data_IF_771491832120
#
_entry.id   IF_771491832120
#
_cell.length_a   1.000
_cell.length_b   1.000
_cell.length_c   1.000
_cell.angle_alpha   90.00
_cell.angle_beta   90.00
_cell.angle_gamma   90.00
#
_symmetry.space_group_name_H-M   'P 1'
#
loop_
_entity.id
_entity.type
_entity.pdbx_description
1 polymer ?
#
# COMPACT_ATOMS: atom_id res chain seq x y z
N UNK A 1 -30.82 19.02 -0.81
CA UNK A 1 -29.71 18.38 -1.12
C UNK A 1 -28.68 17.97 -0.48
N UNK A 2 -28.55 16.98 0.34
CA UNK A 2 -27.24 16.43 1.01
C UNK A 2 -25.65 16.93 0.46
N UNK A 3 -24.86 17.75 0.91
CA UNK A 3 -23.85 17.80 0.62
C UNK A 3 -22.90 16.70 0.22
N UNK A 4 -22.24 16.22 -0.67
CA UNK A 4 -21.45 14.60 -1.02
C UNK A 4 -20.02 15.18 0.09
N UNK A 5 -19.63 14.59 0.70
CA UNK A 5 -18.41 14.63 1.67
C UNK A 5 -17.32 13.59 0.83
N UNK A 6 -16.48 13.64 0.22
CA UNK A 6 -15.32 13.10 -0.46
C UNK A 6 -13.98 12.74 0.50
N UNK A 7 -14.03 11.51 0.64
CA UNK A 7 -12.94 11.01 1.36
C UNK A 7 -11.46 11.95 0.54
N UNK A 8 -10.60 11.83 2.32
CA UNK A 8 -9.29 13.00 2.04
C UNK A 8 -8.14 12.36 1.38
N UNK A 9 -8.23 11.18 0.81
CA UNK A 9 -7.40 10.24 0.42
C UNK A 9 -7.20 11.05 -0.62
N UNK A 10 -6.39 11.04 -1.44
CA UNK A 10 -5.94 11.22 -2.92
C UNK A 10 -6.36 9.82 -3.73
N UNK A 11 -7.29 10.18 -5.23
CA UNK A 11 -8.02 8.86 -5.48
C UNK A 11 -9.09 7.78 -5.35
N UNK A 12 -9.30 8.38 -3.85
CA UNK A 12 -10.30 7.61 -3.86
C UNK A 12 -11.36 8.26 -3.52
N UNK A 13 -12.16 7.41 -4.60
CA UNK A 13 -13.80 8.34 -5.23
C UNK A 13 -14.91 8.34 -4.04
N UNK A 14 -14.61 7.51 -2.74
CA UNK A 14 -15.88 7.42 -2.26
C UNK A 14 -16.01 8.26 -1.18
N UNK A 15 -17.82 8.28 -0.93
CA UNK A 15 -18.35 9.15 -0.05
C UNK A 15 -18.09 8.81 1.53
N UNK A 16 -17.89 9.79 2.30
CA UNK A 16 -17.73 9.92 3.87
C UNK A 16 -18.83 10.20 4.38
N UNK A 17 -18.81 10.15 5.83
CA UNK A 17 -20.41 11.17 6.86
C UNK A 17 -19.67 12.42 6.83
N UNK A 18 -20.46 13.68 6.88
CA UNK A 18 -20.11 14.48 6.68
C UNK A 18 -18.74 14.83 8.17
N UNK A 19 -18.99 14.30 9.26
CA UNK A 19 -17.93 14.20 10.16
C UNK A 19 -16.62 13.62 10.62
N UNK A 20 -17.15 12.59 9.20
CA UNK A 20 -15.56 11.82 9.22
C UNK A 20 -14.73 12.47 8.34
N UNK A 21 -13.47 12.22 8.11
CA UNK A 21 -12.47 12.66 7.26
C UNK A 21 -11.83 11.91 6.61
N UNK A 22 -12.20 10.72 6.54
CA UNK A 22 -12.10 9.12 5.07
C UNK A 22 -13.38 8.67 5.65
N UNK A 23 -13.67 7.68 4.34
CA UNK A 23 -14.25 6.88 4.19
C UNK A 23 -13.92 5.72 5.00
N UNK A 24 -14.98 5.07 5.45
CA UNK A 24 -15.48 3.59 6.24
C UNK A 24 -13.76 2.63 5.52
N UNK A 25 -13.72 2.17 4.59
CA UNK A 25 -12.66 0.95 3.92
C UNK A 25 -11.19 2.13 3.77
N UNK A 26 -11.09 3.17 3.66
CA UNK A 26 -9.99 3.60 3.91
C UNK A 26 -9.72 3.70 5.20
N UNK A 27 -10.29 4.13 6.49
CA UNK A 27 -10.45 4.21 8.04
C UNK A 27 -10.25 2.40 8.17
N UNK A 28 -10.36 1.70 7.07
CA UNK A 28 -9.73 0.20 7.59
C UNK A 28 -8.69 -0.23 7.17
N UNK A 29 -8.40 -0.06 5.89
CA UNK A 29 -7.38 -0.01 5.46
C UNK A 29 -5.77 0.56 6.24
N UNK A 30 -5.94 1.43 6.60
CA UNK A 30 -5.12 2.64 6.81
C UNK A 30 -4.32 2.31 8.31
N UNK A 31 -3.25 2.24 8.77
CA UNK A 31 -2.62 2.23 10.43
C UNK A 31 -3.28 3.35 10.69
N UNK A 32 -3.43 2.66 12.16
CA UNK A 32 -3.53 4.28 13.00
C UNK A 32 -2.93 5.54 13.48
N UNK A 33 -1.90 5.16 12.91
CA UNK A 33 -0.73 6.49 12.98
C UNK A 33 -1.09 7.36 11.77
N UNK A 34 -1.29 7.04 10.48
CA UNK A 34 -1.63 7.95 8.90
C UNK A 34 -2.87 8.33 9.50
N UNK A 35 -3.50 7.75 9.79
CA UNK A 35 -5.43 8.15 10.62
C UNK A 35 -5.44 9.11 11.21
N UNK A 36 -4.94 8.84 12.30
CA UNK A 36 -4.17 10.13 13.44
C UNK A 36 -3.90 11.13 13.06
N UNK A 37 -2.96 11.28 12.33
CA UNK A 37 -2.39 12.22 11.32
C UNK A 37 -2.60 13.45 11.16
N UNK A 38 -3.75 12.35 10.14
CA UNK A 38 -5.04 12.99 9.08
C UNK A 38 -6.04 13.95 10.06
N UNK A 39 -6.50 13.49 10.84
CA UNK A 39 -7.27 14.13 11.87
C UNK A 39 -6.57 15.08 12.40
N UNK A 40 -5.59 15.15 13.65
CA UNK A 40 -5.18 15.71 13.80
C UNK A 40 -4.72 17.25 13.38
N UNK A 41 -3.52 17.09 11.83
CA UNK A 41 -2.75 18.12 11.35
C UNK A 41 -4.12 18.78 10.43
N UNK A 42 -5.42 18.10 10.09
CA UNK A 42 -6.42 18.62 10.13
C UNK A 42 -7.34 19.79 10.80
N UNK A 43 -7.57 19.41 12.27
CA UNK A 43 -7.82 19.84 13.54
C UNK A 43 -7.23 21.34 13.50
N UNK A 44 -5.92 20.77 13.60
CA UNK A 44 -4.99 22.45 13.78
C UNK A 44 -4.79 23.14 12.47
N UNK A 45 -5.55 22.78 11.79
CA UNK A 45 -5.57 24.10 10.25
C UNK A 45 -3.73 23.64 9.57
N UNK A 46 -3.05 22.51 10.25
CA UNK A 46 -1.76 22.23 9.28
C UNK A 46 -2.33 21.90 8.11
N UNK A 47 -2.36 22.82 6.50
CA UNK A 47 -2.56 22.45 5.72
C UNK A 47 -1.52 21.44 4.76
N UNK A 48 -0.11 21.79 5.09
CA UNK A 48 1.12 21.46 4.69
C UNK A 48 1.03 19.70 5.17
N UNK A 49 1.01 19.65 6.34
CA UNK A 49 0.58 18.53 6.44
C UNK A 49 -0.15 17.12 6.73
N UNK A 50 -1.31 18.16 6.49
CA UNK A 50 -2.84 17.33 6.31
C UNK A 50 -2.25 16.95 4.86
N UNK A 51 -1.75 17.54 4.12
CA UNK A 51 -1.59 16.85 2.51
C UNK A 51 -0.69 16.09 2.52
N UNK A 52 0.98 16.34 3.39
CA UNK A 52 1.61 15.33 3.20
C UNK A 52 1.26 13.88 3.81
N UNK A 53 0.36 14.18 5.32
CA UNK A 53 -0.44 12.92 5.55
C UNK A 53 -1.45 11.94 4.43
N UNK A 54 -2.17 12.80 3.71
CA UNK A 54 -2.92 12.45 2.72
C UNK A 54 -1.93 11.79 1.99
N UNK A 55 -0.85 12.11 1.32
CA UNK A 55 -0.20 11.69 0.42
C UNK A 55 0.57 10.55 0.92
N UNK A 56 0.36 10.27 2.24
CA UNK A 56 1.33 8.65 2.67
C UNK A 56 0.42 7.85 2.72
N UNK A 57 -0.81 8.10 2.83
CA UNK A 57 -2.14 7.80 3.15
C UNK A 57 -2.65 6.78 1.61
N UNK A 58 -2.34 7.74 0.68
CA UNK A 58 -2.44 7.62 -0.78
C UNK A 58 -1.38 6.37 -1.00
N UNK A 59 -0.05 6.47 -0.70
CA UNK A 59 1.54 5.56 -0.86
C UNK A 59 1.22 4.27 -0.39
N UNK A 60 0.54 4.32 0.90
CA UNK A 60 0.09 2.89 1.69
C UNK A 60 -0.97 2.35 1.02
N UNK A 61 -1.94 2.53 0.68
CA UNK A 61 -2.74 2.00 -0.47
C UNK A 61 -1.80 1.63 -1.54
N UNK A 62 -1.67 2.51 -1.80
CA UNK A 62 -0.49 2.13 -3.29
C UNK A 62 -0.17 0.60 -2.97
N UNK A 63 0.96 0.38 -1.66
CA UNK A 63 0.91 -0.86 -1.40
C UNK A 63 0.77 -2.04 -1.22
N UNK A 64 -0.49 -1.73 -0.45
CA UNK A 64 -0.98 -2.61 -0.34
C UNK A 64 -2.00 -3.39 -1.87
N UNK A 65 -2.58 -2.43 -2.68
CA UNK A 65 -3.60 -3.27 -3.74
C UNK A 65 -2.19 -3.49 -4.46
N UNK A 66 -0.58 -2.92 -4.88
CA UNK A 66 -0.30 -3.74 -5.32
C UNK A 66 0.42 -5.30 -5.10
N UNK A 67 0.37 -5.93 -5.70
CA UNK A 67 1.10 -7.95 -5.16
C UNK A 67 2.38 -7.49 -4.78
N UNK A 68 2.85 -8.21 -4.35
CA UNK A 68 4.35 -8.37 -3.79
C UNK A 68 4.55 -8.82 -4.77
N UNK A 69 6.11 -8.02 -5.45
CA UNK A 69 6.89 -8.48 -6.71
C UNK A 69 6.93 -9.90 -6.09
N UNK A 70 6.86 -10.71 -7.09
CA UNK A 70 7.42 -11.92 -7.04
C UNK A 70 9.45 -11.97 -7.07
N UNK A 71 10.10 -12.66 -6.24
CA UNK A 71 11.39 -12.33 -6.50
C UNK A 71 11.52 -13.21 -7.75
N UNK A 72 12.54 -11.78 -8.19
CA UNK A 72 12.74 -12.44 -9.79
C UNK A 72 13.72 -13.78 -9.45
N UNK A 73 13.48 -14.89 -10.13
CA UNK A 73 13.42 -16.46 -10.08
C UNK A 73 14.96 -16.50 -10.68
N UNK A 74 16.40 -16.17 -10.01
CA UNK A 74 17.65 -16.67 -10.88
C UNK A 74 17.32 -17.66 -12.00
N UNK A 75 17.64 -16.92 -13.51
CA UNK A 75 17.65 -17.73 -14.62
C UNK A 75 18.22 -18.90 -14.10
N UNK A 76 18.24 -20.17 -13.77
CA UNK A 76 18.90 -20.95 -13.69
C UNK A 76 19.83 -20.97 -15.20
N UNK A 77 20.99 -21.17 -15.14
CA UNK A 77 21.71 -21.45 -16.55
C UNK A 77 21.80 -23.22 -16.91
N UNK A 78 22.13 -22.84 -18.30
CA UNK A 78 22.25 -24.45 -18.84
C UNK A 78 23.11 -25.05 -17.70
N UNK A 79 24.25 -24.39 -17.50
CA UNK A 79 25.23 -25.35 -16.51
C UNK A 79 25.05 -25.43 -15.55
N UNK A 80 24.00 -24.38 -14.98
CA UNK A 80 23.48 -25.02 -13.44
C UNK A 80 22.71 -26.06 -13.73
N UNK A 81 21.99 -26.25 -14.54
CA UNK A 81 20.91 -27.64 -14.63
C UNK A 81 21.58 -28.64 -14.98
N UNK A 82 22.30 -28.71 -15.45
CA UNK A 82 23.02 -29.85 -15.54
C UNK A 82 24.34 -30.44 -14.43
N UNK A 83 24.40 -29.24 -13.82
CA UNK A 83 25.32 -29.58 -12.51
C UNK A 83 24.09 -29.92 -11.13
N UNK A 84 22.90 -30.04 -11.17
CA UNK A 84 22.11 -30.09 -10.72
C UNK A 84 21.04 -31.48 -11.35
N UNK A 85 21.22 -31.77 -12.11
CA UNK A 85 20.53 -33.30 -12.81
C UNK A 85 22.09 -33.98 -12.21
N UNK A 86 23.28 -33.85 -12.68
CA UNK A 86 24.19 -35.00 -12.10
C UNK A 86 24.21 -35.35 -10.93
N UNK A 87 24.04 -34.51 -9.87
CA UNK A 87 23.79 -34.55 -8.74
C UNK A 87 22.50 -35.50 -7.99
N UNK A 88 21.60 -35.41 -8.69
CA UNK A 88 20.17 -36.10 -8.67
C UNK A 88 20.47 -37.52 -9.06
N UNK A 89 21.25 -37.45 -9.96
CA UNK A 89 21.96 -39.26 -10.71
C UNK A 89 22.67 -39.94 -9.78
N UNK A 90 23.49 -39.09 -8.81
CA UNK A 90 24.44 -39.71 -7.75
C UNK A 90 26.05 -39.84 -8.44
N UNK A 91 26.20 -39.23 -9.79
CA UNK A 91 27.40 -39.58 -10.86
C UNK A 91 28.28 -38.31 -10.21
N UNK A 92 28.44 -38.05 -9.27
CA UNK A 92 30.10 -37.58 -8.37
C UNK A 92 30.65 -38.45 -7.66
N UNK A 93 31.68 -38.87 -8.35
CA UNK A 93 33.15 -40.00 -8.39
C UNK A 93 34.09 -38.61 -8.15
#
# INVERSE_FOLDING_TARGET
>A
MSRIHRCDVPGCTRTRASWQRLCTPCFEALPREIRNRIIETRRLGRNPDWRAACKKAARHLAQITRPPRAPIRPRVTPQQAFANQQRLLGEQD
#
